data_IF_053706869000
#
_entry.id   IF_053706869000
#
_cell.length_a   1.000
_cell.length_b   1.000
_cell.length_c   1.000
_cell.angle_alpha   90.00
_cell.angle_beta   90.00
_cell.angle_gamma   90.00
#
_symmetry.space_group_name_H-M   'P 1'
#
loop_
_entity.id
_entity.type
_entity.pdbx_description
1 polymer ?
#
# COMPACT_ATOMS: atom_id res chain seq x y z
N UNK A 1 -28.43 -1.49 -6.77
CA UNK A 1 -27.93 -3.12 -7.37
C UNK A 1 -26.44 -2.10 -7.66
N UNK A 2 -26.04 -0.92 -8.06
CA UNK A 2 -24.78 -0.58 -8.48
C UNK A 2 -23.46 -0.84 -7.41
N UNK A 3 -23.81 -0.65 -5.76
CA UNK A 3 -22.69 -0.40 -5.44
C UNK A 3 -22.01 -2.08 -5.29
N UNK A 4 -22.58 -3.19 -5.29
CA UNK A 4 -22.49 -4.20 -5.93
C UNK A 4 -21.02 -4.44 -7.21
N UNK A 5 -21.34 -3.94 -7.71
CA UNK A 5 -20.48 -4.07 -9.21
C UNK A 5 -19.53 -2.58 -9.18
N UNK A 6 -19.63 -1.97 -8.14
CA UNK A 6 -18.78 -1.33 -7.87
C UNK A 6 -17.61 -1.64 -7.33
N UNK A 7 -17.98 -2.28 -5.92
CA UNK A 7 -16.83 -2.75 -5.18
C UNK A 7 -16.47 -4.47 -5.94
N UNK A 8 -17.00 -5.12 -6.82
CA UNK A 8 -16.04 -5.93 -7.49
C UNK A 8 -15.39 -5.49 -8.41
N UNK A 9 -15.43 -4.54 -8.67
CA UNK A 9 -14.75 -3.66 -10.06
C UNK A 9 -13.17 -3.24 -9.42
N UNK A 10 -13.55 -2.50 -7.95
CA UNK A 10 -12.63 -2.35 -7.53
C UNK A 10 -11.52 -2.91 -6.84
N UNK A 11 -12.06 -4.83 -6.57
CA UNK A 11 -11.03 -5.88 -6.36
C UNK A 11 -10.33 -6.22 -7.55
N UNK A 12 -10.97 -6.42 -8.46
CA UNK A 12 -10.41 -6.88 -9.44
C UNK A 12 -9.48 -5.93 -10.46
N UNK A 13 -9.46 -4.47 -9.70
CA UNK A 13 -8.62 -3.82 -10.63
C UNK A 13 -7.55 -3.58 -9.26
N UNK A 14 -7.66 -4.11 -7.90
CA UNK A 14 -6.42 -4.01 -7.34
C UNK A 14 -5.84 -5.01 -7.58
N UNK A 15 -6.23 -6.24 -7.69
CA UNK A 15 -5.91 -7.70 -8.21
C UNK A 15 -4.97 -7.37 -9.10
N UNK A 16 -5.27 -6.90 -10.08
CA UNK A 16 -4.55 -6.80 -11.45
C UNK A 16 -3.42 -5.50 -11.28
N UNK A 17 -3.62 -4.59 -10.30
CA UNK A 17 -2.24 -3.64 -10.18
C UNK A 17 -1.68 -4.40 -9.51
N UNK A 18 -1.74 -5.56 -8.59
CA UNK A 18 -0.97 -6.04 -7.55
C UNK A 18 -0.06 -7.52 -8.61
N UNK A 19 -1.06 -7.80 -9.58
CA UNK A 19 -0.07 -9.02 -10.36
C UNK A 19 0.44 -8.26 -11.16
N UNK A 20 0.43 -6.98 -11.82
CA UNK A 20 1.25 -6.54 -12.44
C UNK A 20 2.58 -5.62 -11.94
N UNK A 21 2.70 -5.63 -10.98
CA UNK A 21 3.52 -4.99 -9.82
C UNK A 21 4.24 -6.20 -9.48
N UNK A 22 3.78 -7.11 -9.75
CA UNK A 22 5.28 -8.63 -9.24
C UNK A 22 5.46 -8.98 -10.30
N UNK A 23 5.15 -8.53 -11.39
CA UNK A 23 5.54 -9.02 -12.98
C UNK A 23 6.73 -7.98 -14.02
N UNK A 24 6.84 -7.05 -12.68
CA UNK A 24 7.67 -5.65 -13.54
C UNK A 24 8.86 -5.16 -12.66
N UNK A 25 9.83 -5.12 -13.37
CA UNK A 25 11.17 -3.76 -12.64
C UNK A 25 10.14 -2.89 -11.17
N UNK A 26 11.10 -2.66 -10.13
CA UNK A 26 10.41 -2.51 -9.05
C UNK A 26 10.47 -0.70 -9.18
N UNK A 27 10.92 0.11 -10.57
CA UNK A 27 10.28 1.47 -10.69
C UNK A 27 9.16 1.51 -11.14
N UNK A 28 8.78 0.67 -11.99
CA UNK A 28 7.29 0.53 -12.64
C UNK A 28 6.46 -0.11 -11.08
N UNK A 29 6.60 -1.05 -10.30
CA UNK A 29 6.13 -1.67 -9.57
C UNK A 29 5.43 -0.77 -8.65
N UNK A 30 6.40 0.32 -8.24
CA UNK A 30 6.15 1.38 -7.53
C UNK A 30 4.98 2.29 -8.46
N UNK A 31 4.65 2.78 -8.94
CA UNK A 31 4.20 3.42 -9.70
C UNK A 31 2.88 3.00 -10.43
N UNK A 32 2.70 1.53 -10.22
CA UNK A 32 1.71 0.40 -10.21
C UNK A 32 0.86 0.30 -9.07
N UNK A 33 1.51 0.37 -7.58
CA UNK A 33 0.96 0.08 -6.68
C UNK A 33 0.45 2.02 -5.87
N UNK A 34 0.98 2.70 -6.67
CA UNK A 34 0.37 4.36 -6.19
C UNK A 34 -1.03 4.47 -7.12
N UNK A 35 -0.65 3.58 -8.09
CA UNK A 35 -2.72 4.36 -8.80
C UNK A 35 -3.15 3.05 -8.20
N UNK A 36 -2.94 1.65 -7.85
CA UNK A 36 -3.87 1.45 -6.82
C UNK A 36 -4.12 1.70 -5.68
N UNK A 37 -3.14 2.78 -4.91
CA UNK A 37 -3.55 3.88 -3.70
C UNK A 37 -4.22 4.43 -3.78
N UNK A 38 -4.67 5.24 -5.20
CA UNK A 38 -5.59 6.00 -5.80
C UNK A 38 -6.84 5.24 -5.74
N UNK A 39 -6.93 3.62 -5.97
CA UNK A 39 -7.99 3.47 -6.26
C UNK A 39 -8.64 2.89 -4.99
N UNK A 40 -8.16 2.36 -4.13
CA UNK A 40 -8.60 2.47 -2.70
C UNK A 40 -7.51 2.74 -1.63
N UNK A 41 -7.40 4.06 -1.29
CA UNK A 41 -6.66 4.65 -0.25
C UNK A 41 -6.41 3.97 1.35
N UNK A 42 -7.40 3.14 1.29
CA UNK A 42 -7.31 2.41 2.54
C UNK A 42 -7.06 0.85 2.14
N UNK A 43 -6.37 0.37 1.21
CA UNK A 43 -6.20 -0.41 0.73
C UNK A 43 -5.08 -1.25 1.29
N UNK A 44 -4.70 -2.00 2.59
CA UNK A 44 -3.36 -2.15 3.30
C UNK A 44 -2.70 -3.31 3.08
N UNK A 45 -3.05 -3.97 2.01
CA UNK A 45 -2.03 -4.97 0.96
C UNK A 45 -1.46 -3.76 0.29
N UNK A 46 -1.58 -3.31 -0.47
CA UNK A 46 -1.10 -1.94 -1.26
C UNK A 46 0.03 -1.43 -0.74
N UNK A 47 -1.06 -0.52 0.47
CA UNK A 47 0.75 0.49 1.38
C UNK A 47 1.64 -0.04 1.60
N UNK A 48 1.10 -1.87 1.76
CA UNK A 48 2.27 -2.86 3.04
C UNK A 48 2.91 -2.93 1.61
N UNK A 49 2.89 -3.55 0.62
CA UNK A 49 3.85 -3.76 -0.78
C UNK A 49 4.65 -2.32 -0.81
N UNK A 50 3.78 -1.33 -1.18
CA UNK A 50 4.49 -0.16 -1.80
C UNK A 50 5.74 0.23 -0.60
N UNK A 51 5.24 -0.09 0.53
CA UNK A 51 6.15 0.68 1.62
C UNK A 51 7.66 -0.15 1.87
N UNK A 52 7.52 -2.05 1.13
CA UNK A 52 8.46 -2.41 1.19
C UNK A 52 9.14 -2.89 -0.02
N UNK A 53 8.98 -2.69 -1.51
CA UNK A 53 9.28 -1.86 -2.44
C UNK A 53 10.33 -0.96 -2.51
N UNK A 54 9.84 0.60 -1.43
CA UNK A 54 10.25 1.45 -1.27
C UNK A 54 11.70 1.38 0.04
N UNK A 55 11.66 0.35 0.63
CA UNK A 55 12.74 0.13 1.56
C UNK A 55 13.82 -0.85 0.96
N UNK A 56 13.39 -1.61 -0.06
CA UNK A 56 14.26 -2.64 -1.02
C UNK A 56 15.07 -1.69 -2.00
N UNK A 57 14.42 -0.70 -2.28
CA UNK A 57 14.81 0.21 -3.24
C UNK A 57 15.77 1.24 -2.46
N UNK A 58 15.94 1.21 -1.09
CA UNK A 58 16.83 1.99 -0.36
C UNK A 58 16.11 3.36 -0.20
N UNK A 59 14.99 3.76 -0.40
CA UNK A 59 14.30 5.06 -0.08
C UNK A 59 13.28 4.79 0.99
N UNK A 60 14.25 4.88 1.87
CA UNK A 60 13.42 4.88 3.59
C UNK A 60 12.73 6.19 3.82
N UNK A 61 13.17 7.01 2.99
CA UNK A 61 12.24 8.48 3.28
C UNK A 61 11.18 8.18 2.99
N UNK A 62 10.91 7.49 1.65
CA UNK A 62 9.37 8.03 1.20
C UNK A 62 8.79 6.65 1.59
N UNK A 63 9.42 5.53 2.28
CA UNK A 63 8.73 4.46 3.01
C UNK A 63 8.13 4.47 4.33
N UNK A 64 8.89 6.07 4.80
CA UNK A 64 8.39 6.38 6.27
C UNK A 64 7.07 7.21 5.89
N UNK A 65 7.25 8.46 4.88
CA UNK A 65 6.39 9.09 4.58
C UNK A 65 4.80 8.63 3.98
N UNK A 66 5.46 7.66 3.25
CA UNK A 66 4.21 7.13 3.03
C UNK A 66 3.69 6.15 4.00
N UNK A 67 4.06 5.58 5.36
CA UNK A 67 3.95 4.78 6.50
C UNK A 67 3.09 5.93 6.83
N UNK A 68 3.14 7.03 7.63
CA UNK A 68 2.74 7.85 8.16
C UNK A 68 1.52 8.40 7.73
N UNK A 69 1.49 8.54 6.38
CA UNK A 69 0.38 9.02 5.60
C UNK A 69 -0.69 7.78 5.85
N UNK A 70 -0.41 6.90 5.72
CA UNK A 70 -1.59 5.89 5.90
C UNK A 70 -1.99 5.71 7.35
N UNK A 71 -1.12 5.44 8.26
CA UNK A 71 -1.21 5.95 9.25
C UNK A 71 -2.23 6.89 10.03
N UNK A 72 -2.11 7.81 9.52
CA UNK A 72 -2.77 9.33 9.86
C UNK A 72 -4.10 9.25 9.41
N UNK A 73 -4.46 8.70 7.46
CA UNK A 73 -5.30 8.42 7.33
C UNK A 73 -6.63 7.33 8.28
N UNK A 74 -5.62 6.63 8.73
CA UNK A 74 -6.16 5.20 9.52
C UNK A 74 -7.15 5.79 10.53
N UNK A 75 -6.21 6.79 11.05
CA UNK A 75 -6.59 7.23 12.76
C UNK A 75 -7.73 8.01 12.42
N UNK A 76 -7.98 8.79 11.13
CA UNK A 76 -9.41 9.65 10.64
C UNK A 76 -10.14 8.90 10.72
N UNK A 77 -10.00 7.74 10.21
CA UNK A 77 -11.13 6.86 9.94
C UNK A 77 -12.10 6.18 11.19
N UNK A 78 -10.97 6.86 12.44
CA UNK A 78 -11.26 4.90 13.23
C UNK A 78 -10.85 4.04 13.27
N UNK A 79 -10.43 3.53 12.39
CA UNK A 79 -9.55 2.36 12.24
C UNK A 79 -7.88 2.51 12.45
N UNK A 80 -7.70 0.78 12.55
CA UNK A 80 -6.24 0.68 12.95
C UNK A 80 -5.39 -0.29 12.16
N UNK A 81 -4.47 -0.25 11.95
CA UNK A 81 -3.57 -0.83 10.92
C UNK A 81 -3.98 -2.72 11.65
N UNK A 82 -3.67 -3.26 10.68
CA UNK A 82 -3.77 -5.01 10.16
C UNK A 82 -2.30 -5.49 11.29
N UNK A 83 -2.46 -6.55 11.36
CA UNK A 83 -1.15 -7.34 12.33
C UNK A 83 0.27 -7.13 11.35
N UNK A 84 0.08 -7.48 9.90
CA UNK A 84 0.75 -7.34 8.95
C UNK A 84 1.59 -5.78 8.84
N UNK A 85 1.10 -4.68 8.53
CA UNK A 85 1.48 -3.48 8.80
C UNK A 85 2.09 -3.31 9.98
N UNK A 86 1.63 -3.35 11.03
CA UNK A 86 2.01 -3.31 12.43
C UNK A 86 3.87 -3.96 12.56
N UNK A 87 3.85 -5.16 11.74
CA UNK A 87 5.00 -5.46 11.67
C UNK A 87 5.85 -4.60 10.56
N UNK A 88 5.18 -4.34 9.41
CA UNK A 88 5.85 -3.70 9.08
C UNK A 88 6.86 -2.09 9.63
N UNK A 89 5.28 -1.57 10.35
CA UNK A 89 6.22 -0.74 11.58
C UNK A 89 7.18 -0.84 12.47
N UNK A 90 7.34 -1.80 12.78
CA UNK A 90 8.49 -2.21 13.51
C UNK A 90 9.91 -2.38 13.13
N UNK A 91 9.74 -2.93 11.33
CA UNK A 91 10.91 -3.02 10.97
C UNK A 91 11.30 -1.05 9.91
N UNK A 92 10.31 -0.42 9.88
CA UNK A 92 10.52 1.03 10.02
C UNK A 92 11.28 1.54 11.02
N UNK A 93 10.85 1.17 12.52
CA UNK A 93 11.79 1.74 13.23
C UNK A 93 12.93 1.54 14.09
N UNK A 94 13.66 0.56 13.94
CA UNK A 94 14.90 0.12 13.73
C UNK A 94 15.72 0.51 12.87
N UNK A 95 16.84 1.11 13.41
CA UNK A 95 18.67 1.85 12.95
C UNK A 95 18.75 0.65 12.16
N UNK A 96 19.28 0.61 11.33
CA UNK A 96 20.13 -0.50 10.47
C UNK A 96 21.44 -0.21 10.62
#
# INVERSE_FOLDING_TARGET
MGGAHRETLRRHALDAYTELADNTTSGHAIELLRAAATIDPMHEATHHRLITLLLEAGDRRAAHRLHDTYQDRLARNGLQAGAAFSLLTDRLSKPT
#
